data_IF_563751508525
#
_entry.id   IF_563751508525
#
_cell.length_a   1.000
_cell.length_b   1.000
_cell.length_c   1.000
_cell.angle_alpha   90.00
_cell.angle_beta   90.00
_cell.angle_gamma   90.00
#
_symmetry.space_group_name_H-M   'P 1'
#
loop_
_entity.id
_entity.type
_entity.pdbx_description
1 polymer ?
#
# COMPACT_ATOMS: atom_id res chain seq x y z
N UNK A 1 -17.57 4.24 -44.64
CA UNK A 1 -17.80 3.53 -42.84
C UNK A 1 -16.08 2.67 -42.70
N UNK A 2 -15.19 2.89 -42.44
CA UNK A 2 -14.23 1.99 -42.66
C UNK A 2 -12.45 2.17 -42.15
N UNK A 3 -12.07 3.20 -41.28
CA UNK A 3 -11.11 3.69 -40.94
C UNK A 3 -11.58 3.84 -39.56
N UNK A 4 -11.13 3.07 -38.07
CA UNK A 4 -10.56 3.58 -37.12
C UNK A 4 -10.48 1.73 -35.87
N UNK A 5 -10.20 0.91 -36.68
CA UNK A 5 -10.30 -0.32 -36.09
C UNK A 5 -8.68 -0.49 -35.64
N UNK A 6 -7.93 0.02 -36.58
CA UNK A 6 -6.01 -0.44 -36.75
C UNK A 6 -5.60 1.25 -35.64
N UNK A 7 -6.22 1.99 -35.42
CA UNK A 7 -5.85 3.13 -34.80
C UNK A 7 -5.91 2.89 -33.22
N UNK A 8 -7.07 2.10 -32.87
CA UNK A 8 -6.82 1.67 -31.55
C UNK A 8 -6.21 0.55 -31.20
N UNK A 9 -6.24 -0.51 -32.17
CA UNK A 9 -4.70 -2.02 -31.45
C UNK A 9 -3.63 -1.04 -31.53
N UNK A 10 -2.62 -0.22 -32.10
CA UNK A 10 -1.47 0.70 -31.66
C UNK A 10 -1.60 1.58 -30.64
N UNK A 11 -2.87 2.44 -30.06
CA UNK A 11 -2.67 2.96 -29.24
C UNK A 11 -2.67 2.11 -28.08
N UNK A 12 -3.35 0.73 -28.45
CA UNK A 12 -3.41 -0.01 -27.23
C UNK A 12 -1.68 -0.98 -26.96
N UNK A 13 -1.33 -1.46 -27.98
CA UNK A 13 -0.36 -1.98 -27.64
C UNK A 13 1.00 -0.69 -27.31
N UNK A 14 0.76 0.02 -27.89
CA UNK A 14 1.59 1.53 -27.26
C UNK A 14 1.83 1.65 -26.01
N UNK A 15 0.24 2.02 -25.25
CA UNK A 15 -0.14 1.75 -24.02
C UNK A 15 0.18 0.71 -23.38
N UNK A 16 0.47 -0.83 -23.69
CA UNK A 16 1.01 -1.72 -22.89
C UNK A 16 2.09 -1.19 -23.21
N UNK A 17 2.94 -1.15 -23.94
CA UNK A 17 4.39 -1.45 -24.28
C UNK A 17 5.00 -0.13 -23.27
N UNK A 18 4.43 1.23 -23.37
CA UNK A 18 5.06 1.60 -22.08
C UNK A 18 4.77 1.79 -20.62
N UNK A 19 3.71 0.50 -20.89
CA UNK A 19 3.34 0.24 -18.97
C UNK A 19 4.13 -0.56 -19.17
N UNK A 20 5.04 -1.80 -20.06
CA UNK A 20 5.61 -2.63 -19.85
C UNK A 20 7.35 -2.18 -19.55
N UNK A 21 7.82 -1.30 -20.44
CA UNK A 21 9.05 -0.57 -20.13
C UNK A 21 9.36 0.05 -18.53
N UNK A 22 8.25 0.59 -17.96
CA UNK A 22 7.86 1.03 -17.07
C UNK A 22 8.20 0.15 -16.00
N UNK A 23 7.73 -0.99 -16.05
CA UNK A 23 8.01 -2.53 -14.84
C UNK A 23 9.36 -2.88 -14.77
N UNK A 24 9.76 -2.43 -16.36
CA UNK A 24 11.13 -3.05 -16.42
C UNK A 24 11.88 -2.02 -15.35
N UNK A 25 11.96 -0.80 -15.77
CA UNK A 25 12.66 0.55 -15.20
C UNK A 25 12.24 0.29 -13.41
N UNK A 26 11.06 0.05 -12.90
CA UNK A 26 10.44 0.22 -11.67
C UNK A 26 11.54 -1.46 -10.84
N UNK A 27 11.15 -2.37 -11.62
CA UNK A 27 12.09 -3.74 -11.75
C UNK A 27 13.48 -3.11 -10.63
N UNK A 28 14.59 -2.38 -11.26
CA UNK A 28 15.67 -2.10 -11.82
C UNK A 28 15.63 -1.67 -9.99
N UNK A 29 14.84 -0.35 -9.61
CA UNK A 29 15.52 -0.18 -8.57
C UNK A 29 14.94 -0.80 -7.54
N UNK A 30 13.42 -1.63 -7.53
CA UNK A 30 12.94 -2.01 -6.78
C UNK A 30 14.27 -3.91 -5.96
N UNK A 31 14.91 -4.06 -7.43
CA UNK A 31 15.76 -4.87 -6.76
C UNK A 31 16.82 -5.05 -5.30
N UNK A 32 17.59 -3.51 -5.14
CA UNK A 32 18.13 -3.34 -4.14
C UNK A 32 17.10 -2.98 -3.15
N UNK A 33 15.68 -3.31 -3.16
CA UNK A 33 14.90 -2.24 -1.94
C UNK A 33 14.40 -3.19 -1.32
N UNK A 34 14.92 -3.56 -0.05
CA UNK A 34 14.91 -4.25 0.86
C UNK A 34 13.52 -3.95 1.38
N UNK A 35 13.01 -2.94 1.90
CA UNK A 35 11.03 -2.25 2.11
C UNK A 35 11.09 -1.59 1.28
N UNK A 36 9.57 -1.64 1.03
CA UNK A 36 8.58 -0.50 0.28
C UNK A 36 7.68 -0.19 1.37
N UNK A 37 7.19 1.30 1.73
CA UNK A 37 6.13 1.45 1.62
C UNK A 37 5.49 2.97 1.23
N UNK A 38 4.05 2.42 1.63
CA UNK A 38 3.30 3.64 0.99
C UNK A 38 2.40 4.26 1.93
N UNK A 39 1.83 5.75 1.99
CA UNK A 39 0.94 6.25 2.89
C UNK A 39 0.09 6.65 1.95
N UNK A 40 -1.17 6.09 1.96
CA UNK A 40 -2.27 6.61 0.70
C UNK A 40 -3.19 7.05 1.86
N UNK A 41 -4.37 8.62 1.75
CA UNK A 41 -5.02 8.82 2.65
C UNK A 41 -6.26 8.35 1.27
N UNK A 42 -6.82 7.25 2.39
CA UNK A 42 -8.65 7.40 2.09
C UNK A 42 -9.58 8.02 2.05
N UNK A 43 -11.02 7.52 1.80
CA UNK A 43 -11.94 8.40 2.10
C UNK A 43 -12.18 8.52 3.47
N UNK A 44 -12.50 9.80 3.71
CA UNK A 44 -12.65 10.51 5.08
C UNK A 44 -14.27 10.25 5.53
N UNK A 45 -15.42 9.87 4.44
CA UNK A 45 -16.47 9.55 4.74
C UNK A 45 -16.72 7.79 4.37
N UNK A 46 -18.00 7.24 5.14
CA UNK A 46 -18.09 5.39 4.69
C UNK A 46 -18.52 5.87 3.52
N UNK A 47 -18.05 4.77 3.12
CA UNK A 47 -18.26 4.62 1.40
C UNK A 47 -19.15 3.20 1.81
N UNK A 48 -20.41 2.74 0.63
CA UNK A 48 -20.87 1.66 0.45
C UNK A 48 -20.63 0.92 -1.25
N UNK A 49 -20.47 -0.42 -1.14
CA UNK A 49 -20.54 -0.77 -2.08
C UNK A 49 -21.42 -1.89 -2.17
N UNK A 50 -22.08 -1.58 -3.60
CA UNK A 50 -23.52 -2.52 -4.35
C UNK A 50 -24.58 -2.43 -2.99
N UNK A 51 -24.58 -1.17 -2.17
CA UNK A 51 -25.64 -1.15 -0.99
C UNK A 51 -24.95 -1.54 -0.08
N UNK A 52 -24.00 -2.18 0.49
CA UNK A 52 -23.32 -2.47 1.68
C UNK A 52 -22.35 -1.75 2.29
N UNK A 53 -22.24 -1.25 3.14
CA UNK A 53 -21.67 -0.73 3.94
C UNK A 53 -19.85 -0.80 3.71
N UNK A 54 -19.14 -0.03 3.25
CA UNK A 54 -17.57 -0.90 3.32
C UNK A 54 -17.15 -0.66 5.12
N UNK A 55 -16.67 -1.55 5.08
CA UNK A 55 -15.91 -1.29 6.39
C UNK A 55 -14.00 -1.15 6.77
N UNK A 56 -13.31 -1.76 5.92
CA UNK A 56 -12.13 -1.39 5.99
C UNK A 56 -11.53 -1.17 4.30
N UNK A 57 -10.66 -0.70 3.79
CA UNK A 57 -10.25 -0.75 2.52
C UNK A 57 -8.28 -0.87 2.89
N UNK A 58 -8.13 -2.24 2.14
CA UNK A 58 -6.80 -2.38 2.57
C UNK A 58 -6.19 -3.25 0.96
N UNK A 59 -5.19 -2.13 0.71
CA UNK A 59 -4.50 -2.57 -0.54
C UNK A 59 -3.96 -3.21 -0.29
N UNK A 60 -3.74 -4.16 -1.56
CA UNK A 60 -2.55 -5.02 -1.52
C UNK A 60 -1.97 -5.38 -3.00
N UNK A 61 -0.50 -4.77 -3.55
CA UNK A 61 -0.02 -4.90 -5.11
C UNK A 61 0.67 -6.10 -5.03
N UNK A 62 0.72 -6.56 -6.13
CA UNK A 62 1.42 -7.57 -6.77
C UNK A 62 2.46 -6.62 -7.64
N UNK A 63 3.76 -6.65 -7.10
CA UNK A 63 5.00 -6.13 -7.74
C UNK A 63 6.35 -7.01 -8.05
N UNK A 64 7.14 -6.13 -8.03
CA UNK A 64 8.76 -6.58 -8.26
C UNK A 64 9.15 -7.28 -6.83
N UNK A 65 9.97 -8.22 -6.18
CA UNK A 65 10.45 -8.86 -5.71
C UNK A 65 10.99 -8.04 -4.54
N UNK A 66 10.08 -7.75 -3.67
CA UNK A 66 10.46 -7.22 -2.21
C UNK A 66 10.55 -8.24 -1.22
N UNK A 67 11.67 -8.26 -0.17
CA UNK A 67 11.52 -8.83 1.22
C UNK A 67 10.27 -8.13 1.73
N UNK A 68 10.00 -6.61 1.54
CA UNK A 68 8.59 -6.06 2.42
C UNK A 68 7.96 -5.08 1.82
N UNK A 69 6.97 -5.39 1.91
CA UNK A 69 6.01 -4.56 1.47
C UNK A 69 5.17 -3.55 2.64
N UNK A 70 4.89 -2.84 2.51
CA UNK A 70 4.14 -1.75 3.55
C UNK A 70 3.20 -0.85 3.69
N UNK A 71 1.72 -1.02 3.38
CA UNK A 71 1.13 -0.17 3.04
C UNK A 71 0.52 0.24 3.77
N UNK A 72 -0.17 1.67 3.88
CA UNK A 72 -0.73 2.51 5.44
C UNK A 72 -1.67 2.93 4.15
N UNK A 73 -2.99 3.01 4.73
CA UNK A 73 -4.46 3.69 4.06
C UNK A 73 -5.38 4.28 5.05
N UNK A 74 -5.82 5.53 4.82
CA UNK A 74 -6.85 5.85 5.84
C UNK A 74 -8.17 5.76 5.57
N UNK A 75 -9.14 5.21 6.41
CA UNK A 75 -10.48 4.94 5.94
C UNK A 75 -10.87 5.65 7.09
N UNK A 76 -12.06 6.53 6.96
CA UNK A 76 -12.68 7.18 7.45
C UNK A 76 -11.88 7.88 9.01
N UNK A 77 -11.82 7.38 10.21
CA UNK A 77 -11.14 7.74 11.10
C UNK A 77 -10.32 6.58 11.96
N UNK A 78 -10.51 5.45 11.26
CA UNK A 78 -8.99 4.24 10.96
C UNK A 78 -7.91 4.13 9.91
N UNK A 79 -6.63 4.09 10.31
CA UNK A 79 -5.75 3.68 9.55
C UNK A 79 -5.26 1.90 9.54
N UNK A 80 -5.42 1.64 8.12
CA UNK A 80 -5.04 0.09 7.81
C UNK A 80 -3.75 0.05 7.50
N UNK A 81 -2.88 -0.86 8.03
CA UNK A 81 -1.71 -1.14 7.75
C UNK A 81 -1.49 -3.17 6.95
N UNK A 82 -1.42 -2.69 5.97
CA UNK A 82 -1.21 -4.02 4.96
C UNK A 82 0.48 -4.56 5.22
N UNK A 83 0.89 -6.01 5.12
CA UNK A 83 2.18 -5.65 5.28
C UNK A 83 2.25 -7.35 3.89
N UNK A 84 2.77 -7.03 2.73
CA UNK A 84 3.17 -8.10 2.14
C UNK A 84 4.71 -8.49 2.44
N UNK A 85 4.84 -10.23 2.44
CA UNK A 85 6.09 -10.42 3.16
C UNK A 85 6.66 -11.50 1.79
N UNK A 86 7.93 -11.88 1.96
CA UNK A 86 8.59 -12.89 1.21
C UNK A 86 8.47 -14.18 2.21
N UNK A 87 7.56 -14.72 2.02
CA UNK A 87 7.97 -16.04 3.91
C UNK A 87 9.23 -16.62 3.51
N UNK A 88 10.08 -16.90 2.14
CA UNK A 88 11.09 -17.51 2.18
C UNK A 88 12.33 -16.75 2.60
N UNK A 89 12.10 -15.18 2.80
CA UNK A 89 12.80 -14.65 3.79
C UNK A 89 12.52 -14.34 5.24
N UNK A 90 11.29 -14.48 5.09
CA UNK A 90 10.35 -14.38 6.90
C UNK A 90 9.87 -15.16 7.45
N UNK A 91 10.42 -16.42 7.45
CA UNK A 91 10.25 -18.03 8.48
C UNK A 91 9.28 -17.75 9.50
N UNK A 92 9.35 -16.56 10.37
CA UNK A 92 8.79 -16.14 11.52
C UNK A 92 7.74 -14.76 11.52
N UNK A 93 6.78 -14.83 10.21
CA UNK A 93 6.40 -13.35 9.51
C UNK A 93 5.00 -13.18 10.82
N UNK A 94 4.60 -14.14 11.62
CA UNK A 94 3.65 -14.07 12.63
C UNK A 94 4.19 -13.18 14.06
N UNK A 95 5.66 -13.77 14.15
CA UNK A 95 6.26 -12.66 15.08
C UNK A 95 6.80 -11.17 14.73
N UNK A 96 7.04 -11.08 13.73
CA UNK A 96 7.76 -9.45 13.11
C UNK A 96 5.91 -9.56 12.70
N UNK A 97 4.72 -9.64 12.57
CA UNK A 97 3.71 -8.96 12.73
C UNK A 97 2.89 -8.57 14.10
N UNK A 98 3.39 -9.15 14.99
CA UNK A 98 3.16 -8.87 16.62
C UNK A 98 4.19 -7.81 17.07
N UNK A 99 5.27 -7.64 16.52
CA UNK A 99 6.67 -6.99 17.08
C UNK A 99 5.80 -5.41 16.20
N UNK A 100 5.54 -5.24 15.07
CA UNK A 100 4.77 -4.31 14.62
C UNK A 100 3.42 -3.52 14.98
N UNK A 101 2.94 -4.60 15.27
CA UNK A 101 1.97 -3.95 16.39
C UNK A 101 2.00 -3.56 17.58
N UNK A 102 3.22 -3.63 18.24
CA UNK A 102 3.73 -3.43 19.71
C UNK A 102 4.28 -2.38 19.39
N UNK A 103 4.86 -2.21 18.33
CA UNK A 103 5.50 -0.87 17.51
C UNK A 103 4.76 0.05 18.05
N UNK A 104 3.45 0.15 16.76
CA UNK A 104 2.71 0.68 16.67
C UNK A 104 1.39 1.39 18.18
N UNK A 105 1.78 0.18 19.10
CA UNK A 105 1.24 0.93 20.26
C UNK A 105 1.94 1.85 21.46
N UNK A 106 3.10 1.53 20.93
CA UNK A 106 4.47 1.89 22.20
C UNK A 106 4.23 3.63 21.34
N UNK A 107 4.52 3.74 19.81
CA UNK A 107 4.47 5.01 19.13
C UNK A 107 3.61 5.96 19.49
N UNK A 108 2.12 5.70 19.49
CA UNK A 108 0.83 5.84 19.84
C UNK A 108 0.70 6.47 21.00
N UNK A 109 1.21 5.39 22.32
CA UNK A 109 0.90 6.15 23.82
C UNK A 109 1.93 6.80 24.00
N UNK A 110 3.28 7.18 22.92
CA UNK A 110 4.33 7.87 23.53
C UNK A 110 3.91 9.43 22.91
N UNK A 111 3.08 9.45 21.31
CA UNK A 111 2.78 10.39 21.44
C UNK A 111 1.31 11.32 21.78
N UNK A 112 0.74 10.27 22.47
CA UNK A 112 -0.60 10.66 23.23
C UNK A 112 0.12 11.46 24.63
N UNK A 113 1.44 10.81 25.30
CA UNK A 113 1.63 11.17 26.89
C UNK A 113 2.03 12.98 25.91
N UNK A 114 2.89 13.25 24.77
CA UNK A 114 3.12 14.24 24.71
C UNK A 114 2.42 15.30 24.36
N UNK A 115 1.21 14.81 23.67
CA UNK A 115 -0.50 16.14 24.02
C UNK A 115 -0.60 16.61 25.02
N UNK A 116 -0.66 15.35 26.25
CA UNK A 116 -1.40 16.13 27.51
C UNK A 116 -0.58 16.75 28.25
N UNK A 117 1.17 16.73 27.93
CA UNK A 117 2.26 17.45 28.65
C UNK A 117 1.99 18.96 28.17
N UNK A 118 1.69 19.21 26.91
CA UNK A 118 1.68 20.47 26.48
C UNK A 118 0.18 20.98 26.82
N UNK A 119 -0.40 20.34 27.63
CA UNK A 119 -1.99 20.80 27.89
C UNK A 119 -1.46 21.50 29.06
N UNK A 120 -0.76 20.95 29.99
CA UNK A 120 -0.30 21.10 31.42
C UNK A 120 0.43 22.24 31.44
N UNK A 121 1.24 22.93 30.20
CA UNK A 121 1.89 23.63 30.30
C UNK A 121 1.77 25.15 30.03
#
# INVERSE_FOLDING_TARGET
MGHNIQSGFLVSEAFQLANQNRQLELSSIVRYTTVSFSNMIGPVEQVEFCGHPVVFIAPSGYGPPEALTLNFQSYVNTMMVNLAVDEAQFPDVHDLLEDFVESLKLIRGAASNLVEKHRND
#
